data_IF_316230014640
#
_entry.id   IF_316230014640
#
_cell.length_a   1.000
_cell.length_b   1.000
_cell.length_c   1.000
_cell.angle_alpha   90.00
_cell.angle_beta   90.00
_cell.angle_gamma   90.00
#
_symmetry.space_group_name_H-M   'P 1'
#
loop_
_entity.id
_entity.type
_entity.pdbx_description
1 polymer ?
#
# COMPACT_ATOMS: atom_id res chain seq x y z
N UNK A 1 10.70 -15.28 -0.52
CA UNK A 1 11.50 -15.16 0.44
C UNK A 1 11.68 -13.50 1.28
N UNK A 2 12.14 -12.28 0.31
CA UNK A 2 12.04 -11.24 0.84
C UNK A 2 10.77 -10.26 0.48
N UNK A 3 10.01 -10.70 -0.33
CA UNK A 3 8.08 -10.28 -0.28
C UNK A 3 7.86 -10.66 1.33
N UNK A 4 7.76 -11.79 1.97
CA UNK A 4 7.50 -11.82 2.92
C UNK A 4 8.02 -11.16 4.09
N UNK A 5 9.03 -10.64 4.00
CA UNK A 5 9.81 -9.95 5.02
C UNK A 5 9.35 -9.19 5.12
N UNK A 6 9.14 -8.06 3.55
CA UNK A 6 8.84 -6.34 3.95
C UNK A 6 7.53 -6.87 4.03
N UNK A 7 6.24 -7.47 4.56
CA UNK A 7 5.18 -7.67 4.94
C UNK A 7 4.99 -7.20 6.25
N UNK A 8 6.52 -8.18 6.67
CA UNK A 8 6.50 -8.47 8.17
C UNK A 8 6.73 -7.44 9.04
N UNK A 9 7.52 -6.39 8.15
CA UNK A 9 8.22 -5.27 8.63
C UNK A 9 7.31 -4.06 8.36
N UNK A 10 6.29 -4.11 7.59
CA UNK A 10 4.95 -3.32 7.81
C UNK A 10 3.66 -3.11 8.79
N UNK A 11 3.83 -4.91 8.51
CA UNK A 11 2.30 -5.09 9.04
C UNK A 11 2.36 -5.78 10.44
N UNK A 12 3.66 -6.74 10.44
CA UNK A 12 3.94 -7.49 11.38
C UNK A 12 2.87 -9.04 11.22
N UNK A 13 1.77 -8.94 10.08
CA UNK A 13 0.82 -9.73 9.93
C UNK A 13 1.88 -11.06 9.67
N UNK A 14 0.85 -12.24 10.30
CA UNK A 14 2.09 -13.46 9.61
C UNK A 14 1.12 -13.90 8.54
N UNK A 15 1.92 -14.00 7.48
CA UNK A 15 0.92 -15.02 6.23
C UNK A 15 0.40 -16.05 6.70
N UNK A 16 -1.28 -15.99 6.70
CA UNK A 16 -2.45 -16.84 6.68
C UNK A 16 -2.18 -16.99 5.68
N UNK A 17 -3.29 -18.64 4.72
CA UNK A 17 -2.92 -19.02 3.95
C UNK A 17 -4.07 -17.75 2.81
N UNK A 18 -4.81 -17.60 3.37
CA UNK A 18 -5.39 -16.59 2.51
C UNK A 18 -4.84 -15.19 2.77
N UNK A 19 -4.43 -14.87 3.00
CA UNK A 19 -3.50 -13.65 3.02
C UNK A 19 -2.06 -13.37 2.17
N UNK A 20 -2.03 -15.09 2.29
CA UNK A 20 -0.12 -15.27 1.36
C UNK A 20 -1.07 -15.15 -0.25
N UNK A 21 -2.39 -15.94 -0.46
CA UNK A 21 -3.14 -16.36 -1.40
C UNK A 21 -3.50 -14.40 -2.28
N UNK A 22 -3.80 -13.76 -1.92
CA UNK A 22 -3.76 -12.01 -2.06
C UNK A 22 -2.47 -11.62 -2.30
N UNK A 23 -1.71 -11.63 -1.74
CA UNK A 23 -0.41 -11.51 -1.71
C UNK A 23 0.10 -11.76 -2.69
N UNK A 24 0.54 -13.14 -3.32
CA UNK A 24 0.87 -13.38 -4.95
C UNK A 24 0.14 -13.22 -5.45
N UNK A 25 -1.28 -12.95 -5.51
CA UNK A 25 -2.25 -12.29 -6.68
C UNK A 25 -2.14 -10.67 -6.83
N UNK A 26 -1.30 -10.23 -5.82
CA UNK A 26 -1.58 -8.61 -5.94
C UNK A 26 -0.22 -8.68 -6.80
N UNK A 27 0.65 -9.65 -6.52
CA UNK A 27 2.09 -9.30 -7.00
C UNK A 27 2.42 -9.66 -8.64
N UNK A 28 1.33 -10.73 -8.74
CA UNK A 28 0.96 -11.35 -9.66
C UNK A 28 0.73 -10.00 -10.90
N UNK A 29 -0.24 -9.44 -10.41
CA UNK A 29 -1.47 -8.34 -11.47
C UNK A 29 0.00 -6.85 -11.28
N UNK A 30 0.79 -6.77 -10.70
CA UNK A 30 1.68 -5.90 -10.37
C UNK A 30 2.36 -6.21 -11.64
N UNK A 31 3.59 -7.24 -11.18
CA UNK A 31 4.66 -7.92 -12.08
C UNK A 31 4.14 -7.81 -13.54
N UNK A 32 2.42 -8.26 -14.25
CA UNK A 32 1.99 -8.19 -15.20
C UNK A 32 1.70 -7.27 -16.18
N UNK A 33 1.43 -5.97 -14.92
CA UNK A 33 1.15 -4.54 -15.25
C UNK A 33 2.44 -4.04 -15.98
N UNK A 34 3.91 -4.07 -14.91
CA UNK A 34 4.98 -3.55 -15.21
C UNK A 34 5.32 -4.09 -16.72
N UNK A 35 5.29 -5.27 -16.87
CA UNK A 35 5.72 -5.15 -18.62
C UNK A 35 4.79 -5.69 -19.65
N UNK A 36 3.44 -5.10 -19.31
CA UNK A 36 2.32 -4.67 -20.47
C UNK A 36 2.09 -2.84 -20.19
N UNK A 37 3.08 -2.07 -19.29
CA UNK A 37 2.93 -0.72 -19.44
C UNK A 37 3.43 -0.47 -20.62
N UNK A 38 3.40 0.73 -21.25
CA UNK A 38 4.05 0.99 -22.80
C UNK A 38 4.10 2.27 -22.34
N UNK A 39 5.04 3.39 -23.43
CA UNK A 39 5.66 4.58 -23.16
C UNK A 39 3.82 5.56 -22.66
N UNK A 40 2.66 4.88 -23.55
CA UNK A 40 1.93 5.74 -23.54
C UNK A 40 1.02 5.58 -22.22
N UNK A 41 1.12 4.91 -21.47
CA UNK A 41 0.77 5.11 -19.79
C UNK A 41 1.22 5.98 -19.18
N UNK A 42 2.95 5.62 -19.32
CA UNK A 42 3.51 6.90 -18.13
C UNK A 42 3.46 8.05 -18.85
N UNK A 43 3.04 9.04 -19.84
CA UNK A 43 3.37 10.07 -20.61
C UNK A 43 1.82 10.47 -21.03
N UNK A 44 0.51 10.08 -20.03
CA UNK A 44 -0.89 10.46 -20.04
C UNK A 44 -1.05 11.91 -19.81
N UNK A 45 -1.29 13.08 -21.05
CA UNK A 45 -1.31 14.12 -20.31
C UNK A 45 -2.61 14.67 -20.12
N UNK A 46 -3.04 15.44 -19.07
CA UNK A 46 -4.75 16.02 -18.52
C UNK A 46 -5.64 15.97 -19.77
N UNK A 47 -5.39 16.54 -20.97
CA UNK A 47 -6.14 16.56 -21.69
C UNK A 47 -6.46 15.55 -22.87
N UNK A 48 -5.64 14.01 -22.68
CA UNK A 48 -4.94 12.98 -23.47
C UNK A 48 -6.69 12.14 -23.01
N UNK A 49 -7.14 12.07 -21.55
CA UNK A 49 -8.30 11.62 -20.77
C UNK A 49 -9.42 11.93 -21.05
N UNK A 50 -9.79 13.14 -22.02
CA UNK A 50 -10.80 12.99 -22.99
C UNK A 50 -10.94 12.19 -23.95
N UNK A 51 -10.20 11.57 -24.33
CA UNK A 51 -9.97 10.28 -25.38
C UNK A 51 -10.75 9.10 -24.89
N UNK A 52 -11.73 8.30 -25.46
CA UNK A 52 -12.23 7.67 -24.34
C UNK A 52 -11.13 5.76 -24.42
N UNK A 53 -10.95 6.17 -25.55
CA UNK A 53 -9.53 4.48 -25.67
C UNK A 53 -8.70 5.10 -24.43
N UNK A 54 -8.02 6.21 -25.03
CA UNK A 54 -6.73 6.38 -23.76
C UNK A 54 -7.47 6.47 -22.22
N UNK A 55 -8.41 6.64 -22.21
CA UNK A 55 -9.17 6.91 -20.50
C UNK A 55 -9.29 5.09 -20.05
N UNK A 56 -9.88 4.52 -20.93
CA UNK A 56 -9.94 3.19 -20.72
C UNK A 56 -8.57 2.57 -20.16
N UNK A 57 -7.59 2.58 -21.01
CA UNK A 57 -6.52 1.95 -21.38
C UNK A 57 -5.64 2.46 -19.71
N UNK A 58 -5.85 3.53 -19.58
CA UNK A 58 -5.14 4.60 -18.04
C UNK A 58 -5.66 3.81 -17.13
N UNK A 59 -7.07 3.80 -17.32
CA UNK A 59 -8.09 2.94 -15.72
C UNK A 59 -7.37 1.62 -15.76
N UNK A 60 -7.39 0.61 -16.82
CA UNK A 60 -6.81 -0.62 -16.78
C UNK A 60 -5.40 -0.27 -15.92
N UNK A 61 -4.62 0.08 -16.67
CA UNK A 61 -3.03 0.38 -15.88
C UNK A 61 -3.47 0.63 -14.81
N UNK A 62 -4.07 0.91 -13.85
CA UNK A 62 -3.91 1.82 -12.30
C UNK A 62 -4.99 0.72 -11.58
N UNK A 63 -5.61 -0.20 -12.46
CA UNK A 63 -6.09 -1.36 -11.65
C UNK A 63 -5.37 -2.20 -10.62
N UNK A 64 -4.85 -2.03 -11.24
CA UNK A 64 -3.26 -3.04 -9.96
C UNK A 64 -2.99 -2.15 -9.04
N UNK A 65 -2.28 -0.91 -9.04
CA UNK A 65 -2.25 -0.34 -8.14
C UNK A 65 -3.43 0.19 -6.99
N UNK A 66 -4.64 0.07 -7.78
CA UNK A 66 -6.06 0.32 -6.87
C UNK A 66 -6.09 -0.57 -6.38
N UNK A 67 -6.11 -1.92 -6.65
CA UNK A 67 -5.93 -2.75 -5.71
C UNK A 67 -4.94 -3.56 -4.48
N UNK A 68 -3.90 -2.98 -5.02
CA UNK A 68 -2.63 -3.10 -4.12
C UNK A 68 -3.10 -2.13 -2.80
N UNK A 69 -3.69 -1.09 -3.05
CA UNK A 69 -3.56 0.31 -1.95
C UNK A 69 -5.24 0.08 -1.65
N UNK A 70 -5.74 -1.03 -1.84
CA UNK A 70 -7.59 -1.40 -1.44
C UNK A 70 -6.78 -2.42 -0.15
N UNK A 71 -6.38 -3.03 -0.44
CA UNK A 71 -5.30 -4.15 0.29
C UNK A 71 -4.71 -3.65 1.57
N UNK A 72 -3.88 -2.17 1.26
CA UNK A 72 -3.07 -2.11 2.43
C UNK A 72 -4.10 -0.96 3.19
N UNK A 73 -5.17 -0.71 2.46
CA UNK A 73 -6.02 0.22 3.36
C UNK A 73 -6.81 -0.70 4.05
N UNK A 74 -7.30 -2.04 3.65
CA UNK A 74 -7.59 -2.74 4.47
C UNK A 74 -6.76 -3.36 5.67
N UNK A 75 -5.49 -3.49 5.63
CA UNK A 75 -4.25 -4.19 6.65
C UNK A 75 -4.51 -2.83 7.91
N UNK A 76 -4.72 -1.19 6.95
CA UNK A 76 -4.80 -0.44 8.22
C UNK A 76 -6.02 -0.43 8.82
N UNK A 77 -6.80 -0.62 8.23
CA UNK A 77 -8.21 -0.21 8.92
C UNK A 77 -8.78 -1.71 10.09
N UNK A 78 -8.28 -2.91 9.63
CA UNK A 78 -7.80 -3.96 10.41
C UNK A 78 -7.15 -3.63 11.96
N UNK A 79 -5.82 -3.09 11.39
CA UNK A 79 -4.61 -2.65 12.72
C UNK A 79 -6.02 -1.95 13.79
N UNK A 80 -6.01 -0.16 12.95
CA UNK A 80 -6.70 0.83 13.88
C UNK A 80 -8.52 -0.11 14.59
N UNK A 81 -8.98 -1.08 14.09
CA UNK A 81 -9.84 -1.76 15.01
C UNK A 81 -9.35 -2.73 15.92
N UNK A 82 -8.16 -3.66 15.41
CA UNK A 82 -7.92 -4.27 16.73
C UNK A 82 -7.00 -3.56 17.78
N UNK A 83 -6.41 -2.21 17.65
CA UNK A 83 -6.06 -1.21 18.92
C UNK A 83 -7.20 -0.87 19.51
N UNK A 84 -8.21 -0.28 18.79
CA UNK A 84 -9.87 0.28 19.46
C UNK A 84 -10.39 -1.05 20.16
N UNK A 85 -10.48 -2.22 20.16
CA UNK A 85 -10.81 -3.32 20.55
C UNK A 85 -10.13 -3.79 21.79
N UNK A 86 -8.44 -3.26 21.99
CA UNK A 86 -7.77 -3.57 23.25
C UNK A 86 -7.11 -5.01 22.13
N UNK A 87 -6.97 -5.39 21.23
CA UNK A 87 -6.44 -6.91 20.79
C UNK A 87 -5.05 -6.52 20.58
N UNK A 88 -4.97 -5.09 20.11
CA UNK A 88 -3.33 -4.92 19.70
C UNK A 88 -2.83 -3.46 20.58
N UNK A 89 -1.43 -3.24 21.19
CA UNK A 89 -1.22 -2.76 21.82
C UNK A 89 0.06 -1.84 21.20
N UNK A 90 0.08 -0.89 20.92
CA UNK A 90 1.43 -0.16 20.45
C UNK A 90 2.03 0.10 21.84
N UNK A 91 3.35 -0.82 21.87
CA UNK A 91 4.23 -1.08 22.93
C UNK A 91 5.31 -0.13 22.57
N UNK A 92 5.81 0.86 23.49
CA UNK A 92 7.31 1.96 22.85
C UNK A 92 6.90 2.58 21.72
N UNK A 93 7.91 2.24 20.83
CA UNK A 93 8.27 2.94 19.30
C UNK A 93 6.81 2.17 18.53
N UNK A 94 6.53 1.03 18.82
CA UNK A 94 5.84 0.53 17.98
C UNK A 94 6.41 -1.26 17.18
N UNK A 95 5.76 -2.38 16.73
CA UNK A 95 6.20 -3.71 16.33
C UNK A 95 6.66 -3.44 14.99
N UNK A 96 5.99 -2.18 14.25
CA UNK A 96 5.83 -2.71 12.71
C UNK A 96 5.63 -1.10 12.33
N UNK A 97 5.87 -1.01 11.06
CA UNK A 97 5.71 0.41 10.32
C UNK A 97 4.58 0.92 10.20
N UNK A 98 3.22 0.11 10.58
CA UNK A 98 2.08 0.82 10.79
C UNK A 98 1.89 1.48 12.15
N UNK A 99 2.49 0.66 13.36
CA UNK A 99 1.97 1.02 14.81
C UNK A 99 2.92 2.09 15.13
N UNK A 100 4.39 1.93 14.16
CA UNK A 100 5.27 3.41 14.87
C UNK A 100 4.69 4.89 14.04
N UNK A 101 4.23 4.99 12.67
CA UNK A 101 3.69 5.69 12.14
C UNK A 101 2.12 6.04 12.86
N UNK A 102 1.63 5.40 13.17
CA UNK A 102 0.11 5.23 13.97
C UNK A 102 0.30 6.73 15.31
N UNK A 103 1.54 6.34 15.92
CA UNK A 103 1.99 6.84 17.06
C UNK A 103 2.58 7.89 16.56
N UNK A 104 3.38 7.87 15.68
CA UNK A 104 3.53 9.47 15.01
C UNK A 104 2.51 10.47 14.91
N UNK A 105 1.65 9.73 14.19
CA UNK A 105 0.12 10.89 13.96
C UNK A 105 -0.48 11.33 15.15
N UNK A 106 -0.66 10.05 16.09
CA UNK A 106 -0.98 10.77 17.61
C UNK A 106 -0.33 12.11 17.99
N UNK A 107 1.25 11.64 18.25
CA UNK A 107 2.23 12.73 18.87
C UNK A 107 1.73 14.21 18.03
N UNK A 108 1.60 14.01 16.56
CA UNK A 108 1.55 15.44 15.53
C UNK A 108 0.10 15.40 15.68
N UNK A 109 -1.26 14.81 16.76
CA UNK A 109 -2.70 16.03 16.70
C UNK A 109 -2.82 16.99 16.26
N UNK A 110 -2.11 17.69 17.35
CA UNK A 110 -2.13 19.27 17.77
C UNK A 110 -1.40 19.97 16.52
N UNK A 111 -0.55 19.46 15.64
CA UNK A 111 0.13 19.95 14.47
C UNK A 111 -0.67 20.48 13.24
N UNK A 112 -1.33 21.55 12.99
CA UNK A 112 -2.04 21.69 12.25
C UNK A 112 -1.42 21.32 10.71
N UNK A 113 -0.01 21.98 10.57
CA UNK A 113 0.82 21.17 9.42
C UNK A 113 1.36 20.00 9.71
N UNK A 114 1.12 19.01 9.73
CA UNK A 114 1.64 17.47 9.86
C UNK A 114 1.33 17.10 8.33
N UNK A 115 2.58 16.41 7.73
CA UNK A 115 2.73 15.46 7.14
C UNK A 115 2.08 14.35 7.54
N UNK A 116 1.88 14.21 8.74
CA UNK A 116 1.89 12.58 9.39
C UNK A 116 -0.01 12.60 9.23
N UNK A 117 -0.70 11.95 7.99
CA UNK A 117 -2.05 11.54 7.44
C UNK A 117 -2.22 10.10 7.13
N UNK A 118 -3.38 10.17 7.23
CA UNK A 118 -3.53 8.12 7.17
C UNK A 118 -3.31 8.44 5.47
N UNK A 119 -3.37 9.25 4.74
CA UNK A 119 -3.69 8.89 3.20
C UNK A 119 -1.75 9.06 2.81
N UNK A 120 -0.68 9.68 3.78
CA UNK A 120 0.40 9.65 3.57
C UNK A 120 1.12 8.61 3.81
N UNK A 121 0.21 7.93 5.07
CA UNK A 121 0.55 6.07 5.44
C UNK A 121 0.28 5.10 4.68
N UNK A 122 -1.02 5.40 3.80
CA UNK A 122 -0.78 4.59 2.63
C UNK A 122 -0.12 4.17 1.50
N UNK A 123 0.38 5.81 1.01
CA UNK A 123 0.68 5.94 0.15
C UNK A 123 2.78 5.35 0.40
N UNK A 124 2.90 5.88 1.82
CA UNK A 124 4.32 5.15 1.73
C UNK A 124 4.44 3.59 2.01
N UNK A 125 3.00 3.06 2.55
CA UNK A 125 3.21 1.66 2.22
C UNK A 125 3.20 0.83 1.09
N UNK A 126 1.91 1.57 0.55
CA UNK A 126 1.99 1.13 -1.54
C UNK A 126 3.67 1.67 -1.79
N UNK A 127 4.65 1.96 -1.62
CA UNK A 127 5.74 2.81 -1.99
C UNK A 127 6.69 1.57 -1.76
N UNK A 128 6.44 1.28 -0.67
CA UNK A 128 7.43 0.05 0.46
C UNK A 128 7.42 -1.19 -0.24
N UNK A 129 5.94 -1.44 -0.28
CA UNK A 129 5.74 -2.76 -0.86
C UNK A 129 6.50 -2.89 -2.10
N UNK A 130 5.86 -1.87 -3.17
CA UNK A 130 6.31 -2.14 -4.96
C UNK A 130 7.81 -1.90 -4.87
N UNK A 131 8.73 -1.43 -4.13
CA UNK A 131 10.28 -1.07 -4.00
C UNK A 131 11.01 -2.41 -3.52
N UNK A 132 10.28 -2.81 -2.51
CA UNK A 132 10.84 -4.29 -2.06
C UNK A 132 10.26 -5.29 -2.36
N UNK A 133 9.28 -5.48 -3.38
CA UNK A 133 9.34 -6.76 -4.17
C UNK A 133 10.09 -6.67 -5.84
N UNK A 134 9.89 -5.10 -6.28
CA UNK A 134 11.17 -4.93 -8.09
C UNK A 134 12.52 -5.43 -7.22
N UNK A 135 12.76 -4.55 -6.50
CA UNK A 135 14.47 -4.74 -6.31
C UNK A 135 15.25 -5.88 -5.93
N UNK A 136 14.17 -6.61 -5.23
CA UNK A 136 15.24 -7.65 -4.46
C UNK A 136 14.26 -9.15 -5.03
N UNK A 137 13.89 -9.30 -5.97
CA UNK A 137 13.07 -10.24 -6.83
C UNK A 137 14.23 -11.42 -7.26
#
# INVERSE_FOLDING_TARGET
>A
MVGSIINRLLFSVRFTESNQEEFFRLKYEMDEAGRKTGLTELFVAPWMMKIPMVKSSYEKFLEPVKNLLDFVRNQVDERKEAIRSGEHIIVDEGTDYVDAYLKKMEDEEDNSNTSYTESSLLINLLDMWIAGQETTT
#
